data_IF_399788767976
#
_entry.id   IF_399788767976
#
_cell.length_a   1.000
_cell.length_b   1.000
_cell.length_c   1.000
_cell.angle_alpha   90.00
_cell.angle_beta   90.00
_cell.angle_gamma   90.00
#
_symmetry.space_group_name_H-M   'P 1'
#
loop_
_entity.id
_entity.type
_entity.pdbx_description
1 polymer ?
#
# COMPACT_ATOMS: atom_id res chain seq x y z
N UNK A 1 6.03 -26.59 16.80
CA UNK A 1 7.12 -26.30 15.71
C UNK A 1 7.61 -25.05 15.35
N UNK A 2 8.54 -24.58 15.73
CA UNK A 2 9.31 -23.71 15.39
C UNK A 2 9.26 -23.18 13.92
N UNK A 3 8.37 -22.24 12.86
CA UNK A 3 8.85 -22.24 11.86
C UNK A 3 9.91 -20.95 11.39
N UNK A 4 11.14 -21.61 11.68
CA UNK A 4 12.80 -20.66 11.01
C UNK A 4 12.24 -20.63 9.77
N UNK A 5 11.76 -18.81 9.46
CA UNK A 5 11.62 -18.06 8.61
C UNK A 5 13.38 -18.74 7.84
N UNK A 6 13.47 -19.28 6.80
CA UNK A 6 14.47 -19.25 6.05
C UNK A 6 14.84 -18.01 5.26
N UNK A 7 16.02 -17.57 5.38
CA UNK A 7 16.51 -16.73 5.43
C UNK A 7 16.27 -15.90 3.53
N UNK A 8 15.40 -14.75 3.58
CA UNK A 8 14.90 -14.44 2.08
C UNK A 8 16.85 -14.19 1.49
N UNK A 9 16.80 -14.51 0.19
CA UNK A 9 18.18 -14.17 -0.31
C UNK A 9 18.41 -12.78 -0.79
N UNK A 10 19.03 -11.76 -0.60
CA UNK A 10 19.06 -10.46 -0.68
C UNK A 10 20.10 -10.25 -2.25
N UNK A 11 19.28 -9.19 -3.10
CA UNK A 11 19.45 -9.03 -4.04
C UNK A 11 18.65 -10.33 -5.19
N UNK A 12 18.69 -11.12 -5.06
CA UNK A 12 17.50 -11.49 -6.12
C UNK A 12 16.29 -11.47 -6.22
N UNK A 13 15.39 -11.65 -7.10
CA UNK A 13 14.31 -11.41 -7.48
C UNK A 13 13.17 -11.67 -6.62
N UNK A 14 12.19 -10.81 -7.01
CA UNK A 14 10.90 -11.28 -5.88
C UNK A 14 10.26 -12.34 -6.63
N UNK A 15 10.14 -13.51 -5.28
CA UNK A 15 9.08 -14.48 -5.41
C UNK A 15 7.59 -14.67 -5.70
N UNK A 16 7.44 -13.26 -4.84
CA UNK A 16 5.95 -13.09 -5.00
C UNK A 16 5.96 -11.47 -5.76
N UNK A 17 5.38 -11.29 -6.90
CA UNK A 17 4.86 -10.12 -7.33
C UNK A 17 3.43 -8.99 -7.48
N UNK A 18 3.01 -9.66 -6.37
CA UNK A 18 1.53 -9.31 -6.09
C UNK A 18 1.67 -8.40 -5.29
N UNK A 19 1.38 -7.05 -5.92
CA UNK A 19 1.20 -5.74 -5.29
C UNK A 19 -0.03 -5.60 -3.86
N UNK A 20 0.48 -5.92 -2.47
CA UNK A 20 -0.43 -6.27 -1.62
C UNK A 20 -0.93 -4.92 -1.32
N UNK A 21 -2.19 -4.89 -0.55
CA UNK A 21 -2.65 -3.65 -0.63
C UNK A 21 -2.28 -2.41 0.84
N UNK A 22 -2.13 -3.52 1.76
CA UNK A 22 -1.23 -3.18 3.04
C UNK A 22 0.00 -2.74 2.67
N UNK A 23 0.92 -2.89 1.46
CA UNK A 23 2.13 -2.34 1.55
C UNK A 23 1.91 -0.98 0.57
N UNK A 24 0.93 -0.65 0.15
CA UNK A 24 0.96 0.53 -0.64
C UNK A 24 0.23 1.61 0.63
N UNK A 25 -0.86 0.70 1.10
CA UNK A 25 -1.13 1.46 2.32
C UNK A 25 -0.06 2.25 3.39
N UNK A 26 0.49 1.40 3.32
CA UNK A 26 2.05 1.96 4.73
C UNK A 26 3.13 2.45 3.72
N UNK A 27 3.40 2.09 2.63
CA UNK A 27 4.08 3.29 1.54
C UNK A 27 3.59 5.38 1.13
N UNK A 28 2.10 5.01 1.45
CA UNK A 28 1.42 6.32 1.45
C UNK A 28 1.98 6.90 2.52
N UNK A 29 1.77 6.78 3.90
CA UNK A 29 1.52 6.92 4.83
C UNK A 29 2.85 7.88 5.57
N UNK A 30 4.06 6.46 5.31
CA UNK A 30 5.33 6.76 5.55
C UNK A 30 5.85 7.83 4.49
N UNK A 31 5.30 7.83 2.64
CA UNK A 31 5.97 9.11 2.20
C UNK A 31 5.18 10.31 2.58
N UNK A 32 4.39 10.60 3.03
CA UNK A 32 3.61 11.94 3.42
C UNK A 32 4.32 12.18 4.59
N UNK A 33 5.06 11.07 6.02
CA UNK A 33 5.63 11.81 6.64
C UNK A 33 6.68 11.80 6.75
N UNK A 34 7.67 11.07 5.61
CA UNK A 34 9.25 11.75 5.10
C UNK A 34 8.92 12.94 4.47
N UNK A 35 8.18 13.46 4.12
CA UNK A 35 7.82 14.69 3.57
C UNK A 35 8.12 15.49 4.06
N UNK A 36 7.01 15.33 5.45
CA UNK A 36 6.44 16.63 6.52
C UNK A 36 8.26 16.48 7.25
N UNK A 37 8.55 15.27 7.54
CA UNK A 37 9.78 15.49 8.42
C UNK A 37 11.29 16.04 7.82
N UNK A 38 11.47 15.74 6.25
CA UNK A 38 12.07 16.52 5.33
C UNK A 38 12.23 17.57 4.78
N UNK A 39 10.72 17.67 4.50
CA UNK A 39 10.52 18.99 3.13
C UNK A 39 11.03 17.95 1.94
N UNK A 40 11.80 16.73 1.43
CA UNK A 40 12.36 16.66 0.60
C UNK A 40 10.68 16.45 -0.58
N UNK A 41 11.05 16.82 -1.69
CA UNK A 41 9.85 16.64 -3.08
C UNK A 41 9.85 15.48 -3.05
N UNK A 42 10.93 14.44 -3.05
CA UNK A 42 10.97 13.23 -3.72
C UNK A 42 9.71 12.64 -2.98
N UNK A 43 9.74 12.33 -1.49
CA UNK A 43 8.64 11.82 -1.16
C UNK A 43 6.92 12.62 -1.45
N UNK A 44 6.84 13.52 -1.02
CA UNK A 44 5.40 13.87 -1.89
C UNK A 44 5.24 13.57 -3.52
N UNK A 45 6.10 13.04 -4.18
CA UNK A 45 6.35 12.48 -5.74
C UNK A 45 5.89 11.12 -5.47
N UNK A 46 6.41 10.13 -4.50
CA UNK A 46 6.37 8.88 -4.09
C UNK A 46 4.85 8.72 -4.03
N UNK A 47 4.28 10.02 -2.85
CA UNK A 47 3.31 9.51 -2.18
C UNK A 47 2.19 10.11 -3.42
N UNK A 48 2.08 10.77 -4.54
CA UNK A 48 1.38 10.64 -5.65
C UNK A 48 0.97 9.85 -6.45
N UNK A 49 2.68 9.15 -6.72
CA UNK A 49 2.37 7.56 -7.84
C UNK A 49 1.89 6.71 -7.15
N UNK A 50 1.89 6.50 -5.58
CA UNK A 50 1.34 5.37 -5.19
C UNK A 50 -0.23 5.72 -4.90
N UNK A 51 -0.81 7.05 -4.49
CA UNK A 51 -2.25 7.07 -4.76
C UNK A 51 -2.29 6.31 -5.68
N UNK A 52 -2.19 6.90 -7.11
CA UNK A 52 -2.52 6.96 -7.72
C UNK A 52 -3.05 5.60 -8.27
N UNK A 53 -1.76 4.37 -8.19
CA UNK A 53 -1.93 3.51 -8.33
C UNK A 53 -3.17 2.36 -7.72
N UNK A 54 -3.14 3.48 -6.25
CA UNK A 54 -4.20 2.43 -5.87
C UNK A 54 -5.46 2.88 -5.83
N UNK A 55 -5.55 4.04 -6.22
CA UNK A 55 -6.78 4.92 -6.97
C UNK A 55 -7.05 3.91 -8.15
N UNK A 56 -6.73 3.97 -9.12
CA UNK A 56 -6.79 2.99 -10.60
C UNK A 56 -7.02 1.59 -10.36
N UNK A 57 -6.04 0.94 -9.32
CA UNK A 57 -5.87 -0.71 -9.84
C UNK A 57 -6.14 -1.44 -8.33
N UNK A 58 -6.51 -0.39 -6.96
CA UNK A 58 -6.63 -1.69 -5.65
C UNK A 58 -8.08 -1.03 -5.42
N UNK A 59 -8.29 0.53 -5.67
CA UNK A 59 -9.91 0.59 -5.30
C UNK A 59 -10.94 -0.10 -6.32
N UNK A 60 -11.91 -0.59 -5.60
CA UNK A 60 -12.87 -1.33 -6.38
C UNK A 60 -14.17 -0.41 -5.99
N UNK A 61 -14.26 0.84 -7.41
CA UNK A 61 -15.10 1.97 -6.84
C UNK A 61 -16.72 1.68 -7.18
N UNK A 62 -16.84 0.35 -7.26
CA UNK A 62 -18.37 -0.56 -7.69
C UNK A 62 -19.18 -0.88 -6.41
N UNK A 63 -18.20 -1.56 -5.76
CA UNK A 63 -18.45 -2.17 -4.49
C UNK A 63 -17.96 -1.63 -3.06
N UNK A 64 -17.31 -0.93 -3.09
CA UNK A 64 -15.94 -0.25 -2.31
C UNK A 64 -15.14 -1.09 -2.05
N UNK A 65 -14.41 -0.73 -1.27
CA UNK A 65 -13.28 -1.23 -0.54
C UNK A 65 -11.99 -1.48 -1.79
N UNK A 66 -11.29 -2.09 -0.79
CA UNK A 66 -9.54 -1.95 -2.06
C UNK A 66 -9.37 -3.54 -1.86
N UNK A 67 -9.21 -4.25 -3.19
CA UNK A 67 -8.94 -5.22 -3.75
C UNK A 67 -7.36 -5.63 -2.85
N UNK A 68 -7.06 -7.40 -2.08
CA UNK A 68 -6.37 -8.07 -1.59
C UNK A 68 -4.88 -7.34 -2.15
N UNK A 69 -5.02 -7.19 -3.62
CA UNK A 69 -3.85 -7.24 -4.46
C UNK A 69 -4.01 -6.83 -5.93
N UNK A 70 -3.08 -6.45 -6.49
CA UNK A 70 -3.15 -6.35 -7.90
C UNK A 70 -1.69 -6.83 -8.49
N UNK A 71 -1.91 -8.16 -9.46
CA UNK A 71 -0.94 -8.82 -10.26
C UNK A 71 -0.43 -7.82 -10.93
N UNK A 72 0.89 -8.92 -11.78
CA UNK A 72 1.83 -7.93 -12.95
C UNK A 72 0.94 -7.33 -14.08
N UNK A 73 -0.16 -8.06 -14.42
CA UNK A 73 -0.98 -7.58 -15.35
C UNK A 73 -1.81 -6.49 -15.24
N UNK A 74 -1.64 -5.78 -14.16
CA UNK A 74 -2.59 -4.89 -13.61
C UNK A 74 -4.25 -5.24 -13.02
N UNK A 75 -4.34 -6.27 -12.85
CA UNK A 75 -5.53 -6.70 -12.73
C UNK A 75 -5.48 -6.79 -10.50
N UNK A 76 -6.81 -7.05 -10.59
CA UNK A 76 -7.02 -7.07 -8.96
C UNK A 76 -7.11 -8.36 -8.57
N UNK A 77 -7.04 -8.81 -7.35
CA UNK A 77 -7.02 -10.21 -6.98
C UNK A 77 -7.33 -10.25 -5.84
N UNK A 78 -8.17 -11.34 -5.48
CA UNK A 78 -8.40 -11.91 -3.68
C UNK A 78 -9.66 -11.25 -3.53
N UNK A 79 -9.82 -11.97 -2.09
CA UNK A 79 -10.81 -11.31 -1.68
C UNK A 79 -10.86 -9.97 -0.61
N UNK A 80 -11.43 -9.28 -0.72
CA UNK A 80 -12.01 -8.14 -0.03
C UNK A 80 -11.89 -8.13 1.54
N UNK A 81 -12.29 -9.16 2.17
CA UNK A 81 -12.34 -9.30 3.41
C UNK A 81 -11.32 -10.94 3.79
N UNK A 82 -10.63 -11.20 4.63
CA UNK A 82 -9.99 -11.84 5.34
C UNK A 82 -9.82 -12.12 6.54
N UNK A 83 -9.24 -13.30 7.14
CA UNK A 83 -8.59 -13.19 8.94
C UNK A 83 -7.80 -11.97 8.79
N UNK A 84 -6.53 -11.67 7.78
CA UNK A 84 -5.52 -11.22 7.83
C UNK A 84 -6.05 -9.73 6.91
N UNK A 85 -6.62 -9.43 6.50
CA UNK A 85 -7.95 -7.93 5.33
C UNK A 85 -9.18 -8.01 6.53
N UNK A 86 -8.78 -6.19 6.56
CA UNK A 86 -10.25 -6.08 7.08
C UNK A 86 -9.75 -4.11 6.65
N UNK A 87 -11.00 -3.60 6.99
CA UNK A 87 -10.62 -2.13 7.06
C UNK A 87 -9.59 -1.24 7.77
N UNK A 88 -8.86 -1.65 7.95
CA UNK A 88 -7.76 -1.59 8.83
C UNK A 88 -6.54 -0.53 8.47
N UNK A 89 -6.21 -1.45 7.54
CA UNK A 89 -4.57 -0.84 6.79
C UNK A 89 -5.32 0.13 5.71
N UNK A 90 -6.02 0.28 4.68
CA UNK A 90 -6.45 0.96 3.86
C UNK A 90 -7.59 2.28 4.26
N UNK A 91 -8.08 1.78 5.48
CA UNK A 91 -9.01 3.05 6.25
C UNK A 91 -7.61 3.84 6.93
N UNK A 92 -6.86 3.42 7.91
CA UNK A 92 -6.51 3.95 8.93
C UNK A 92 -5.22 4.75 7.64
N UNK A 93 -4.43 4.41 6.63
CA UNK A 93 -3.93 4.85 5.55
C UNK A 93 -4.42 6.13 4.94
N UNK A 94 -5.97 6.14 4.98
CA UNK A 94 -6.16 7.19 4.29
C UNK A 94 -6.69 8.24 5.44
N UNK A 95 -7.06 7.80 6.62
CA UNK A 95 -7.54 9.01 7.41
C UNK A 95 -6.08 9.59 7.84
N UNK A 96 -4.49 8.90 8.06
CA UNK A 96 -3.58 9.33 8.29
C UNK A 96 -3.21 10.48 7.11
N UNK A 97 -3.62 10.48 6.00
CA UNK A 97 -2.83 11.11 4.55
C UNK A 97 -3.71 12.20 4.55
N UNK A 98 -5.17 12.45 4.67
CA UNK A 98 -5.88 13.48 4.82
C UNK A 98 -5.35 14.28 5.58
N UNK A 99 -5.07 13.73 7.41
CA UNK A 99 -4.56 14.71 8.09
C UNK A 99 -3.33 15.46 7.78
N UNK A 100 -2.30 14.70 7.43
CA UNK A 100 -1.19 15.42 7.01
C UNK A 100 -1.71 16.29 6.05
N UNK A 101 -1.82 15.95 4.82
CA UNK A 101 -2.10 17.06 3.81
C UNK A 101 -3.29 18.22 4.03
N UNK A 102 -3.92 17.90 5.01
CA UNK A 102 -4.43 19.18 5.63
C UNK A 102 -3.53 20.10 5.95
N UNK A 103 -2.66 19.66 6.93
CA UNK A 103 -1.64 20.56 7.54
C UNK A 103 -0.11 21.18 6.79
N UNK A 104 -0.46 20.44 5.37
CA UNK A 104 0.56 21.48 4.49
C UNK A 104 -0.11 22.34 3.86
#
# INVERSE_FOLDING_TARGET
MPHLARPRPFRKEATNKIKAWWVQAEAMTSALKMYNLTGDPKYLSIFKKTYDFVEKYHTDWKYGEWHSGVNEKLEPVGRKGAIYKGAYHNGRSMMECINELKGL
#
